data_IF_301543253270
#
_entry.id   IF_301543253270
#
_cell.length_a   1.000
_cell.length_b   1.000
_cell.length_c   1.000
_cell.angle_alpha   90.00
_cell.angle_beta   90.00
_cell.angle_gamma   90.00
#
_symmetry.space_group_name_H-M   'P 1'
#
loop_
_entity.id
_entity.type
_entity.pdbx_description
1 polymer ?
#
# COMPACT_ATOMS: atom_id res chain seq x y z
N UNK A 1 6.44 12.89 7.85
CA UNK A 1 5.44 12.68 6.87
C UNK A 1 5.93 11.32 6.42
N UNK A 2 5.24 10.05 6.31
CA UNK A 2 5.70 9.09 5.78
C UNK A 2 5.50 9.02 4.39
N UNK A 3 6.46 8.61 3.33
CA UNK A 3 6.29 8.33 2.19
C UNK A 3 5.73 7.19 1.42
N UNK A 4 4.98 6.79 0.56
CA UNK A 4 5.18 5.65 -0.47
C UNK A 4 6.56 5.02 -0.24
N UNK A 5 6.09 3.61 -0.19
CA UNK A 5 7.67 2.54 -0.02
C UNK A 5 7.29 1.41 -1.16
N UNK A 6 8.41 0.94 -1.71
CA UNK A 6 8.64 -0.15 -2.36
C UNK A 6 9.06 -1.36 -2.04
N UNK A 7 8.12 -2.06 -1.86
CA UNK A 7 9.07 -3.46 -1.30
C UNK A 7 8.71 -4.64 -2.07
N UNK A 8 9.87 -5.74 -2.28
CA UNK A 8 9.43 -7.01 -3.04
C UNK A 8 8.79 -8.09 -2.15
N UNK A 9 7.86 -8.22 -2.69
CA UNK A 9 7.01 -9.10 -2.01
C UNK A 9 7.13 -10.84 -2.51
N UNK A 10 7.61 -11.72 -1.25
CA UNK A 10 7.87 -12.87 -1.91
C UNK A 10 6.61 -13.74 -2.10
N UNK A 11 6.49 -14.37 -2.63
CA UNK A 11 5.51 -15.37 -2.91
C UNK A 11 5.61 -16.97 -2.90
N UNK A 12 4.54 -17.69 -2.15
CA UNK A 12 4.44 -19.02 -2.02
C UNK A 12 5.20 -20.04 -2.79
N UNK A 13 5.40 -19.31 -4.32
CA UNK A 13 5.74 -20.22 -5.43
C UNK A 13 7.51 -19.82 -5.39
N UNK A 14 8.03 -18.95 -4.26
CA UNK A 14 9.12 -18.20 -4.50
C UNK A 14 9.32 -17.24 -5.35
N UNK A 15 8.71 -16.92 -6.38
CA UNK A 15 8.88 -15.59 -6.65
C UNK A 15 8.48 -14.68 -6.00
N UNK A 16 9.14 -13.14 -6.70
CA UNK A 16 8.84 -12.10 -6.12
C UNK A 16 8.17 -11.27 -6.75
N UNK A 17 7.56 -10.25 -6.66
CA UNK A 17 6.80 -9.01 -6.85
C UNK A 17 7.09 -8.03 -6.42
N UNK A 18 7.61 -6.96 -6.96
CA UNK A 18 7.61 -5.23 -6.10
C UNK A 18 5.76 -4.96 -6.32
N UNK A 19 6.00 -4.47 -4.48
CA UNK A 19 4.66 -3.46 -4.68
C UNK A 19 5.47 -2.18 -4.08
N UNK A 20 4.13 -1.67 -4.39
CA UNK A 20 3.84 0.31 -3.55
C UNK A 20 2.71 0.01 -1.90
N UNK A 21 3.47 0.56 -1.37
CA UNK A 21 2.89 0.58 -0.02
C UNK A 21 2.38 1.78 0.41
N UNK A 22 1.21 2.31 0.27
CA UNK A 22 0.83 4.12 0.55
C UNK A 22 0.54 4.61 1.92
N UNK A 23 1.18 5.47 3.05
CA UNK A 23 0.64 5.88 4.27
C UNK A 23 -0.87 6.84 3.63
N UNK A 24 -1.66 6.31 4.14
CA UNK A 24 -2.95 7.43 4.45
C UNK A 24 -2.41 8.10 5.59
N UNK A 25 -2.68 9.35 5.26
CA UNK A 25 -2.69 10.85 5.96
C UNK A 25 -3.69 10.98 6.16
N UNK A 26 -3.22 11.54 7.42
CA UNK A 26 -5.03 12.57 8.29
C UNK A 26 -4.47 14.03 7.44
N UNK A 27 -5.48 14.79 8.03
CA UNK A 27 -5.53 16.03 7.28
C UNK A 27 -4.23 17.16 7.58
N UNK A 28 -3.05 16.59 9.00
CA UNK A 28 -2.32 17.69 9.15
C UNK A 28 -0.80 16.45 8.83
N UNK A 29 -0.93 15.57 7.56
CA UNK A 29 -0.09 14.88 7.15
C UNK A 29 0.64 13.71 8.26
N UNK A 30 0.02 13.27 9.69
CA UNK A 30 0.29 12.56 10.31
C UNK A 30 0.01 11.10 10.32
N UNK A 31 0.45 10.08 10.17
CA UNK A 31 -0.16 8.53 9.49
C UNK A 31 -0.86 8.18 9.82
N UNK A 32 -2.29 7.58 9.37
CA UNK A 32 -3.38 7.40 9.96
C UNK A 32 -3.33 6.09 10.45
N UNK A 33 -2.10 4.98 10.22
CA UNK A 33 -1.63 3.72 10.76
C UNK A 33 -2.37 2.97 9.50
N UNK A 34 -2.99 3.40 8.52
CA UNK A 34 -3.98 3.24 7.44
C UNK A 34 -3.00 2.54 6.26
N UNK A 35 -2.86 1.65 5.69
CA UNK A 35 -1.56 1.56 4.58
C UNK A 35 -2.35 1.20 3.20
N UNK A 36 -2.45 0.92 1.90
CA UNK A 36 -3.01 1.23 0.89
C UNK A 36 -1.86 0.32 -0.04
N UNK A 37 -1.66 -1.14 -0.76
CA UNK A 37 -0.70 -1.91 -1.17
C UNK A 37 -1.44 -1.77 -2.60
N UNK A 38 -0.50 -1.43 -3.83
CA UNK A 38 -0.73 -1.50 -5.24
C UNK A 38 0.33 -2.37 -6.20
N UNK A 39 0.13 -3.10 -6.75
CA UNK A 39 1.39 -3.79 -7.08
C UNK A 39 2.09 -2.72 -8.08
N UNK A 40 4.02 -2.90 -8.40
CA UNK A 40 4.22 -2.04 -9.25
C UNK A 40 4.22 -2.96 -11.22
N UNK A 41 3.47 -2.04 -11.77
CA UNK A 41 3.30 -2.58 -13.35
C UNK A 41 4.73 -2.62 -13.98
N UNK A 42 5.15 -3.87 -13.99
CA UNK A 42 6.40 -4.51 -14.68
C UNK A 42 7.03 -3.67 -16.28
N UNK A 43 6.11 -2.89 -16.44
CA UNK A 43 6.42 -2.23 -17.62
C UNK A 43 6.54 -0.86 -17.54
N UNK A 44 6.13 -0.21 -16.54
CA UNK A 44 6.56 1.18 -16.01
C UNK A 44 7.01 1.56 -15.15
N UNK A 45 8.38 1.71 -15.17
CA UNK A 45 9.27 2.96 -14.70
C UNK A 45 8.34 4.20 -14.81
N UNK A 46 8.02 4.66 -13.23
CA UNK A 46 7.82 5.97 -13.85
C UNK A 46 5.95 6.27 -13.76
N UNK A 47 4.80 5.89 -14.42
CA UNK A 47 3.48 6.64 -14.42
C UNK A 47 2.81 6.61 -12.87
N UNK A 48 2.93 5.65 -12.13
CA UNK A 48 2.22 5.68 -11.12
C UNK A 48 2.71 6.97 -9.97
N UNK A 49 3.61 8.08 -9.76
CA UNK A 49 3.82 8.64 -9.24
C UNK A 49 3.69 10.17 -10.33
N UNK A 50 3.23 9.80 -11.28
CA UNK A 50 2.87 11.30 -12.01
C UNK A 50 1.83 11.93 -11.60
N UNK A 51 0.83 11.26 -10.66
CA UNK A 51 -0.07 12.24 -10.29
C UNK A 51 0.56 12.87 -8.62
N UNK A 52 0.54 13.97 -8.87
CA UNK A 52 0.36 14.78 -8.06
C UNK A 52 0.05 14.52 -6.74
N UNK A 53 0.70 14.31 -5.43
CA UNK A 53 -0.02 14.23 -4.35
C UNK A 53 -1.55 14.43 -4.21
N UNK A 54 -2.32 13.64 -4.06
CA UNK A 54 -3.78 13.72 -4.24
C UNK A 54 -4.16 14.78 -3.08
N UNK A 55 -4.18 16.13 -3.44
CA UNK A 55 -4.56 17.57 -3.44
C UNK A 55 -5.40 17.76 -4.90
N UNK A 56 -5.70 17.15 -5.61
CA UNK A 56 -6.36 17.28 -7.10
C UNK A 56 -7.68 17.59 -6.30
N UNK A 57 -8.14 18.59 -6.43
CA UNK A 57 -9.98 19.29 -6.41
C UNK A 57 -10.64 19.15 -7.40
N UNK A 58 -10.11 18.44 -8.61
CA UNK A 58 -10.55 18.42 -10.11
C UNK A 58 -11.13 16.85 -10.73
N UNK A 59 -10.98 15.73 -9.74
CA UNK A 59 -10.70 14.64 -10.56
C UNK A 59 -11.54 14.01 -9.46
N UNK A 60 -12.32 13.01 -10.12
CA UNK A 60 -12.87 11.86 -9.05
C UNK A 60 -11.56 11.01 -9.15
N UNK A 61 -11.23 10.60 -7.99
CA UNK A 61 -10.14 9.93 -7.73
C UNK A 61 -10.90 8.43 -7.70
N UNK A 62 -9.97 7.63 -8.72
CA UNK A 62 -10.86 6.29 -8.78
C UNK A 62 -10.78 5.58 -7.64
N UNK A 63 -12.04 4.42 -6.92
CA UNK A 63 -12.48 3.98 -6.54
C UNK A 63 -10.95 3.14 -6.09
N UNK A 64 -10.38 2.78 -4.79
CA UNK A 64 -9.50 1.95 -5.11
C UNK A 64 -10.35 0.22 -5.26
N UNK A 65 -11.11 0.02 -5.22
CA UNK A 65 -11.87 -1.65 -5.99
C UNK A 65 -11.93 -1.32 -7.19
N UNK A 66 -11.78 -0.42 -7.98
CA UNK A 66 -12.04 0.00 -9.45
C UNK A 66 -10.78 -0.05 -9.86
N UNK A 67 -9.56 0.09 -8.71
CA UNK A 67 -8.21 0.22 -9.40
C UNK A 67 -7.52 -1.25 -9.66
N UNK A 68 -7.10 -2.07 -11.06
CA UNK A 68 -6.57 -3.34 -11.27
C UNK A 68 -5.20 -4.08 -10.58
N UNK A 69 -4.65 -2.75 -9.75
CA UNK A 69 -3.36 -2.90 -8.98
C UNK A 69 -3.37 -2.47 -7.91
N UNK A 70 -4.37 -2.43 -7.35
CA UNK A 70 -4.86 -2.47 -5.73
C UNK A 70 -4.95 -3.91 -5.50
N UNK A 71 -4.12 -4.01 -5.02
CA UNK A 71 -3.89 -5.39 -3.84
C UNK A 71 -5.08 -5.54 -2.74
N UNK A 72 -4.65 -4.52 -1.58
CA UNK A 72 -6.05 -4.65 -0.09
C UNK A 72 -5.06 -3.10 0.31
N UNK A 73 -5.62 -3.43 1.61
CA UNK A 73 -5.31 -2.33 2.89
C UNK A 73 -5.35 -2.97 4.18
N UNK A 74 -3.74 -2.51 4.45
CA UNK A 74 -3.25 -2.40 6.24
C UNK A 74 -3.72 -1.83 6.73
N UNK A 75 -4.92 -2.24 8.17
CA UNK A 75 -4.73 -1.15 8.89
C UNK A 75 -3.95 -1.68 10.11
N UNK A 76 -3.44 -0.52 10.79
CA UNK A 76 -2.68 -0.91 12.43
C UNK A 76 -3.72 -0.74 13.36
N UNK A 77 -4.32 -1.23 14.44
CA UNK A 77 -4.80 -0.96 15.94
C UNK A 77 -3.98 0.33 16.75
N UNK A 78 -4.44 0.69 17.17
CA UNK A 78 -3.78 1.60 17.98
C UNK A 78 -2.99 1.19 18.87
N UNK A 79 -1.64 1.30 19.35
CA UNK A 79 -0.30 0.82 19.90
C UNK A 79 0.28 -0.08 18.79
N UNK A 80 -0.03 0.17 17.04
CA UNK A 80 0.50 -1.56 16.67
C UNK A 80 1.13 -2.10 16.56
N UNK A 81 0.25 -2.84 17.65
CA UNK A 81 0.40 -4.40 18.40
C UNK A 81 -0.51 -5.14 17.33
N UNK A 82 -1.37 -4.83 17.00
CA UNK A 82 -2.26 -5.60 15.88
C UNK A 82 -2.62 -4.81 14.82
N UNK A 83 -2.84 -5.73 13.58
CA UNK A 83 -3.22 -5.10 12.06
C UNK A 83 -3.95 -6.27 11.52
N UNK A 84 -4.86 -5.75 11.05
CA UNK A 84 -6.09 -6.20 9.92
C UNK A 84 -5.71 -5.80 8.36
N UNK A 85 -6.00 -7.11 7.32
CA UNK A 85 -6.21 -6.99 6.28
C UNK A 85 -7.47 -6.66 5.25
N UNK A 86 -7.41 -5.63 4.52
CA UNK A 86 -8.72 -5.86 3.75
C UNK A 86 -8.45 -5.49 2.18
N UNK A 87 -8.65 -6.86 1.78
CA UNK A 87 -8.27 -7.33 0.18
C UNK A 87 -8.61 -8.68 0.41
N UNK A 88 -8.30 -9.38 -1.10
CA UNK A 88 -8.69 -10.56 -1.67
C UNK A 88 -7.28 -11.08 -2.16
N UNK A 89 -6.23 -10.34 -2.49
CA UNK A 89 -5.10 -10.65 -3.72
C UNK A 89 -4.08 -11.11 -2.93
N UNK A 90 -4.02 -10.70 -1.44
CA UNK A 90 -2.05 -11.69 -0.28
C UNK A 90 -3.14 -12.54 0.19
N UNK A 91 -2.23 -13.47 0.04
CA UNK A 91 -2.11 -14.49 1.13
C UNK A 91 -1.26 -14.18 2.51
N UNK A 92 -2.03 -15.20 3.68
CA UNK A 92 -1.24 -14.53 5.05
C UNK A 92 0.29 -14.38 4.83
N UNK A 93 1.00 -15.16 4.45
CA UNK A 93 2.46 -14.40 4.01
C UNK A 93 3.42 -13.48 3.92
N UNK A 94 2.01 -12.93 3.05
CA UNK A 94 2.17 -11.87 1.87
C UNK A 94 1.77 -11.08 2.67
N UNK A 95 1.10 -10.59 3.12
CA UNK A 95 0.77 -9.83 4.62
C UNK A 95 1.42 -9.57 5.87
N UNK A 96 1.33 -10.61 6.31
CA UNK A 96 2.64 -10.81 7.19
C UNK A 96 3.87 -10.08 6.90
N UNK A 97 4.50 -10.43 5.99
CA UNK A 97 5.09 -9.58 5.17
C UNK A 97 5.62 -7.64 5.18
N UNK A 98 4.50 -7.85 4.58
CA UNK A 98 4.36 -6.27 4.91
C UNK A 98 4.25 -5.48 5.67
N UNK A 99 3.27 -6.09 6.79
CA UNK A 99 3.26 -5.65 8.47
C UNK A 99 4.35 -5.66 9.02
N UNK A 100 4.91 -6.67 8.97
CA UNK A 100 6.57 -6.78 9.53
C UNK A 100 7.30 -5.87 8.89
N UNK A 101 7.30 -5.14 7.60
CA UNK A 101 7.80 -4.31 7.10
C UNK A 101 7.98 -3.12 7.71
N UNK A 102 6.23 -2.79 7.58
CA UNK A 102 6.08 -1.57 8.27
C UNK A 102 6.23 -1.08 9.64
N UNK A 103 6.41 -2.38 10.23
CA UNK A 103 6.80 -2.47 11.89
C UNK A 103 7.97 -2.14 12.24
N UNK A 104 8.81 -2.09 11.03
CA UNK A 104 10.52 -2.24 11.66
C UNK A 104 10.74 -0.87 11.08
N UNK A 105 10.18 0.17 10.51
CA UNK A 105 10.68 1.17 9.61
C UNK A 105 10.15 2.24 10.89
#
# INVERSE_FOLDING_TARGET
>A
MKNPVTLALKHADGSKRMIIIEPVLLHNLTDAGVYKIYKTSIDNESELFTEDLEIDEGHPAMADTDNPDYLGTITFKAGHQQWDYNGELLNTDEQQQIATYLLNK
#
